data_IF_998843282237
#
_entry.id   IF_998843282237
#
_cell.length_a   1.000
_cell.length_b   1.000
_cell.length_c   1.000
_cell.angle_alpha   90.00
_cell.angle_beta   90.00
_cell.angle_gamma   90.00
#
_symmetry.space_group_name_H-M   'P 1'
#
loop_
_entity.id
_entity.type
_entity.pdbx_description
1 polymer ?
#
# COMPACT_ATOMS: atom_id res chain seq x y z
N UNK A 1 -11.23 19.23 2.76
CA UNK A 1 -11.76 18.90 1.25
C UNK A 1 -13.13 20.37 1.49
N UNK A 2 -13.65 20.91 0.07
CA UNK A 2 -14.69 21.38 -0.22
C UNK A 2 -15.77 20.67 -0.39
N UNK A 3 -17.09 21.00 0.03
CA UNK A 3 -18.06 20.49 -0.92
C UNK A 3 -18.65 21.87 -2.16
N UNK A 4 -19.17 21.16 -3.17
CA UNK A 4 -19.00 21.80 -4.51
C UNK A 4 -20.37 21.81 -4.74
N UNK A 5 -21.36 20.84 -3.86
CA UNK A 5 -23.05 20.66 -4.30
C UNK A 5 -23.61 18.83 -4.06
N UNK A 6 -24.95 19.18 -4.42
CA UNK A 6 -25.12 17.57 -3.78
C UNK A 6 -23.97 16.22 -4.43
N UNK A 7 -23.61 15.31 -3.65
CA UNK A 7 -22.65 14.41 -4.17
C UNK A 7 -21.40 14.82 -4.29
N UNK A 8 -20.95 16.20 -4.46
CA UNK A 8 -19.75 16.56 -4.92
C UNK A 8 -18.71 17.22 -4.63
N UNK A 9 -17.60 16.79 -4.07
CA UNK A 9 -16.28 17.16 -3.36
C UNK A 9 -14.83 17.21 -4.23
N UNK A 10 -14.29 18.56 -4.00
CA UNK A 10 -12.61 18.77 -4.18
C UNK A 10 -12.08 18.48 -2.65
N UNK A 11 -11.29 17.83 -2.80
CA UNK A 11 -10.82 17.92 -1.82
C UNK A 11 -8.67 17.85 -2.23
N UNK A 12 -7.61 18.68 -1.54
CA UNK A 12 -6.69 18.81 -1.88
C UNK A 12 -5.84 18.18 -0.40
N UNK A 13 -4.87 17.25 -0.54
CA UNK A 13 -4.30 16.89 0.45
C UNK A 13 -3.01 16.54 -0.03
N UNK A 14 -1.76 16.14 1.01
CA UNK A 14 -1.10 15.20 0.41
C UNK A 14 -1.07 14.09 1.34
N UNK A 15 0.02 13.22 0.18
CA UNK A 15 0.08 11.72 0.25
C UNK A 15 1.62 11.22 0.43
N UNK A 16 1.72 10.07 1.52
CA UNK A 16 2.98 9.48 1.55
C UNK A 16 2.09 7.86 1.68
N UNK A 17 3.67 7.00 0.66
CA UNK A 17 3.31 6.28 0.33
C UNK A 17 4.25 5.03 0.68
N UNK A 18 3.99 3.95 0.82
CA UNK A 18 5.20 2.65 0.46
C UNK A 18 5.05 1.73 -0.07
N UNK A 19 5.56 1.00 -1.27
CA UNK A 19 5.48 -0.20 -1.55
C UNK A 19 6.51 -1.41 -0.39
N UNK A 20 6.32 -1.80 0.75
CA UNK A 20 6.50 -2.15 1.49
C UNK A 20 7.89 -3.04 1.32
N UNK A 21 9.14 -3.29 2.30
CA UNK A 21 10.32 -4.60 1.92
C UNK A 21 9.88 -5.76 1.51
N UNK A 22 10.31 -6.24 0.41
CA UNK A 22 10.11 -7.40 -0.15
C UNK A 22 11.69 -8.14 -0.38
N UNK A 23 11.84 -8.94 0.22
CA UNK A 23 12.91 -9.99 0.21
C UNK A 23 12.42 -11.56 -0.52
N UNK A 24 13.04 -11.64 -1.39
CA UNK A 24 12.45 -13.38 -1.89
C UNK A 24 13.92 -13.61 -2.71
N UNK A 25 14.14 -15.17 -2.44
CA UNK A 25 15.15 -15.48 -3.39
C UNK A 25 14.66 -15.75 -5.02
N UNK A 26 15.15 -15.76 -5.83
CA UNK A 26 15.13 -15.42 -7.20
C UNK A 26 15.13 -17.02 -7.35
N UNK A 27 14.69 -17.57 -9.05
CA UNK A 27 13.87 -18.49 -9.21
C UNK A 27 15.49 -19.97 -8.94
N UNK A 28 16.11 -19.73 -9.30
CA UNK A 28 17.72 -20.23 -9.32
C UNK A 28 17.92 -20.86 -7.50
N UNK A 29 17.85 -19.43 -6.86
CA UNK A 29 18.36 -19.90 -5.55
C UNK A 29 17.29 -20.34 -4.73
N UNK A 30 15.97 -20.09 -5.05
CA UNK A 30 14.86 -20.75 -4.39
C UNK A 30 14.44 -22.69 -5.50
N UNK A 31 15.50 -22.76 -6.26
CA UNK A 31 15.39 -24.61 -6.70
C UNK A 31 16.76 -25.05 -6.15
N UNK A 32 17.78 -24.05 -5.98
CA UNK A 32 19.24 -24.48 -5.08
C UNK A 32 18.65 -25.04 -3.68
N UNK A 33 17.84 -24.14 -2.61
CA UNK A 33 17.50 -24.54 -1.53
C UNK A 33 16.68 -25.98 -2.06
N UNK A 34 15.67 -26.08 -2.46
CA UNK A 34 15.00 -27.15 -2.80
C UNK A 34 15.56 -28.82 -2.87
N UNK A 35 16.92 -28.10 -4.19
CA UNK A 35 17.41 -29.68 -4.46
C UNK A 35 18.84 -29.87 -3.10
N UNK A 36 18.76 -28.85 -2.28
CA UNK A 36 19.52 -29.24 -1.37
C UNK A 36 21.58 -28.92 -2.02
N UNK A 37 21.53 -28.37 -3.30
CA UNK A 37 22.71 -28.22 -4.14
C UNK A 37 22.68 -26.91 -4.74
N UNK A 38 24.13 -26.66 -4.37
CA UNK A 38 24.38 -25.00 -4.52
C UNK A 38 24.65 -25.12 -6.35
N UNK A 39 25.47 -26.09 -6.99
CA UNK A 39 25.74 -25.91 -8.54
C UNK A 39 25.17 -25.39 -9.38
N UNK A 40 24.03 -25.41 -9.25
CA UNK A 40 23.25 -24.08 -9.74
C UNK A 40 23.71 -22.66 -9.76
N UNK A 41 23.83 -22.23 -8.72
CA UNK A 41 24.72 -20.91 -8.18
C UNK A 41 25.97 -21.08 -8.75
N UNK A 42 27.02 -21.58 -9.30
CA UNK A 42 28.03 -21.92 -10.03
C UNK A 42 28.74 -21.55 -11.33
N UNK A 43 27.22 -22.01 -12.05
CA UNK A 43 27.30 -21.85 -13.25
C UNK A 43 27.76 -20.74 -14.23
N UNK A 44 27.79 -19.55 -13.62
CA UNK A 44 28.06 -18.08 -14.07
C UNK A 44 28.65 -17.54 -13.04
N UNK A 45 29.57 -16.66 -13.49
CA UNK A 45 30.39 -14.97 -12.35
C UNK A 45 29.94 -14.15 -13.27
N UNK A 46 28.99 -13.39 -12.94
CA UNK A 46 28.37 -13.39 -11.66
C UNK A 46 27.83 -14.75 -11.06
N UNK A 47 27.12 -15.05 -9.96
CA UNK A 47 26.15 -16.08 -9.54
C UNK A 47 24.94 -15.33 -10.42
N UNK A 48 24.34 -16.69 -10.76
CA UNK A 48 22.66 -16.70 -11.24
C UNK A 48 21.72 -16.66 -10.16
N UNK A 49 22.49 -17.43 -9.15
CA UNK A 49 21.38 -17.14 -7.94
C UNK A 49 21.21 -15.70 -7.05
N UNK A 50 20.34 -15.16 -6.47
CA UNK A 50 20.14 -13.76 -5.77
C UNK A 50 19.41 -13.93 -4.95
N UNK A 51 19.59 -13.12 -3.94
CA UNK A 51 18.56 -12.77 -2.88
C UNK A 51 18.53 -11.65 -3.41
N UNK A 52 16.90 -11.23 -4.16
CA UNK A 52 16.20 -10.14 -4.11
C UNK A 52 15.61 -9.33 -3.39
N UNK A 53 15.89 -7.92 -2.98
CA UNK A 53 15.11 -6.96 -2.26
C UNK A 53 15.04 -6.22 -2.79
N UNK A 54 13.28 -5.54 -2.88
CA UNK A 54 12.99 -4.23 -3.78
C UNK A 54 11.83 -3.37 -2.66
N UNK A 55 11.81 -2.31 -2.52
CA UNK A 55 10.88 -1.32 -2.06
C UNK A 55 10.85 -0.12 -2.56
N UNK A 56 9.78 0.63 -2.19
CA UNK A 56 9.58 2.31 -2.59
C UNK A 56 8.68 2.97 -1.88
N UNK A 57 9.08 4.06 -2.22
CA UNK A 57 8.46 5.55 -0.84
C UNK A 57 8.38 6.92 -1.95
N UNK A 58 6.64 6.89 -2.10
CA UNK A 58 6.50 7.80 -2.78
C UNK A 58 5.72 9.34 -1.77
N UNK A 59 5.81 10.36 -2.31
CA UNK A 59 4.87 11.37 -1.43
C UNK A 59 4.69 12.68 -2.48
N UNK A 60 3.65 13.39 -2.50
CA UNK A 60 3.28 13.99 -2.86
C UNK A 60 1.56 15.03 -2.89
N UNK A 61 1.45 16.04 -2.97
CA UNK A 61 0.10 16.52 -3.14
C UNK A 61 -1.25 16.18 -4.16
N UNK A 62 -2.04 15.63 -3.73
CA UNK A 62 -3.06 15.02 -4.48
C UNK A 62 -4.58 16.43 -4.92
N UNK A 63 -4.83 16.51 -5.93
CA UNK A 63 -6.03 17.16 -6.35
C UNK A 63 -7.02 15.94 -6.40
N UNK A 64 -8.36 15.55 -5.53
CA UNK A 64 -9.08 14.76 -5.84
C UNK A 64 -10.83 15.78 -6.34
N UNK A 65 -11.40 15.04 -7.19
CA UNK A 65 -12.64 15.85 -7.44
C UNK A 65 -13.57 14.26 -7.28
N UNK A 66 -14.35 14.17 -6.57
CA UNK A 66 -15.41 12.95 -6.81
C UNK A 66 -16.20 13.44 -6.61
N UNK A 67 -17.52 12.44 -7.18
CA UNK A 67 -19.15 12.58 -7.38
C UNK A 67 -19.97 11.33 -7.09
N UNK A 68 -20.75 11.75 -6.03
CA UNK A 68 -21.63 10.62 -5.88
C UNK A 68 -23.28 10.89 -5.93
N UNK A 69 -23.91 10.25 -6.53
CA UNK A 69 -25.58 10.13 -6.72
C UNK A 69 -26.15 8.96 -6.35
N UNK A 70 -26.98 9.42 -5.58
CA UNK A 70 -28.82 7.96 -5.50
C UNK A 70 -28.70 7.77 -6.63
N UNK A 71 -29.03 6.14 -7.12
CA UNK A 71 -29.55 5.57 -8.25
C UNK A 71 -31.52 5.91 -7.99
N UNK A 72 -32.21 5.13 -9.25
CA UNK A 72 -33.33 4.79 -9.03
C UNK A 72 -33.65 4.08 -8.19
N UNK A 73 -34.96 4.31 -7.19
CA UNK A 73 -35.24 3.10 -6.35
C UNK A 73 -35.70 1.76 -7.39
N UNK A 74 -34.96 0.97 -7.29
CA UNK A 74 -35.55 -0.30 -8.26
C UNK A 74 -36.82 -0.93 -7.36
N UNK A 75 -37.98 -1.28 -7.93
CA UNK A 75 -39.17 -2.33 -7.58
C UNK A 75 -38.50 -3.58 -6.83
N UNK A 76 -39.07 -3.90 -5.65
CA UNK A 76 -38.29 -4.92 -4.63
C UNK A 76 -37.25 -4.52 -3.57
N UNK A 77 -36.73 -3.41 -4.29
CA UNK A 77 -35.01 -3.45 -3.71
C UNK A 77 -34.69 -3.51 -2.55
N UNK A 78 -33.04 -3.83 -2.37
CA UNK A 78 -32.57 -3.94 -1.04
C UNK A 78 -32.05 -2.99 -0.31
N UNK A 79 -32.71 -1.46 -0.69
CA UNK A 79 -32.07 -0.35 0.04
C UNK A 79 -31.82 0.50 -1.12
N UNK A 80 -31.29 1.99 -0.91
CA UNK A 80 -30.91 3.09 -1.38
C UNK A 80 -29.71 2.93 -2.47
N UNK A 81 -29.55 2.74 -2.96
CA UNK A 81 -28.14 2.58 -4.04
C UNK A 81 -27.64 4.03 -4.59
N UNK A 82 -26.26 4.08 -4.21
CA UNK A 82 -25.45 5.06 -4.40
C UNK A 82 -24.50 4.53 -5.67
N UNK A 83 -24.33 5.58 -6.39
CA UNK A 83 -23.17 4.95 -7.60
C UNK A 83 -22.08 6.65 -7.16
N UNK A 84 -20.74 6.11 -7.15
CA UNK A 84 -19.97 7.25 -7.25
C UNK A 84 -19.20 7.22 -8.07
N UNK A 85 -18.28 8.24 -8.08
CA UNK A 85 -16.96 8.33 -9.39
C UNK A 85 -15.97 9.26 -8.70
N UNK A 86 -14.59 9.05 -8.65
CA UNK A 86 -14.14 9.94 -7.89
C UNK A 86 -12.12 10.16 -8.92
N UNK A 87 -12.22 11.15 -9.36
CA UNK A 87 -10.88 11.51 -10.03
C UNK A 87 -9.66 12.21 -9.83
N UNK A 88 -8.40 11.69 -9.23
CA UNK A 88 -7.04 12.33 -8.41
C UNK A 88 -6.37 12.55 -9.59
N UNK A 89 -5.79 13.59 -9.55
CA UNK A 89 -4.66 14.34 -10.39
C UNK A 89 -3.39 14.44 -8.76
N UNK A 90 -2.31 14.14 -9.25
CA UNK A 90 -1.06 14.40 -7.92
C UNK A 90 -0.23 14.89 -9.01
N UNK A 91 1.10 15.70 -7.70
CA UNK A 91 2.73 16.25 -8.32
C UNK A 91 2.83 16.04 -7.06
N UNK A 92 4.02 15.24 -7.31
CA UNK A 92 5.36 13.90 -6.61
C UNK A 92 6.25 15.29 -6.08
N UNK A 93 6.39 14.87 -4.84
CA UNK A 93 6.99 15.88 -3.75
C UNK A 93 8.58 14.61 -3.48
N UNK A 94 8.36 13.54 -3.91
CA UNK A 94 9.58 12.62 -3.56
C UNK A 94 8.95 11.13 -4.13
N UNK A 95 10.08 10.46 -4.54
CA UNK A 95 10.07 8.89 -5.39
C UNK A 95 11.50 8.42 -4.72
N UNK A 96 11.42 7.25 -4.17
CA UNK A 96 12.52 6.75 -4.30
C UNK A 96 12.17 5.14 -4.35
N UNK A 97 13.06 4.56 -5.15
CA UNK A 97 12.43 3.07 -5.52
C UNK A 97 14.14 2.34 -5.57
N UNK A 98 14.51 1.24 -4.57
CA UNK A 98 15.63 0.67 -4.71
C UNK A 98 15.28 -0.87 -4.68
N UNK A 99 16.32 -1.93 -5.66
CA UNK A 99 16.16 -2.91 -5.77
C UNK A 99 17.60 -3.40 -5.64
N UNK A 100 17.98 -4.20 -4.16
CA UNK A 100 19.08 -4.69 -4.49
C UNK A 100 19.24 -6.64 -4.80
N UNK A 101 20.03 -7.09 -4.78
CA UNK A 101 20.86 -8.23 -5.28
C UNK A 101 21.90 -8.30 -4.44
N UNK A 102 21.52 -9.61 -3.22
CA UNK A 102 22.99 -10.67 -2.88
C UNK A 102 23.09 -11.79 -3.53
N UNK A 103 24.49 -12.00 -4.58
CA UNK A 103 24.64 -13.40 -5.18
C UNK A 103 25.67 -14.06 -4.29
N UNK A 104 25.74 -14.97 -4.09
CA UNK A 104 27.21 -15.47 -3.44
C UNK A 104 28.00 -15.81 -3.88
N UNK A 105 29.23 -15.50 -3.95
CA UNK A 105 30.56 -16.00 -4.80
C UNK A 105 31.26 -17.17 -3.90
N UNK A 106 32.15 -17.45 -5.19
CA UNK A 106 32.48 -18.84 -4.47
C UNK A 106 34.14 -19.19 -5.06
N UNK A 107 34.83 -19.65 -4.06
CA UNK A 107 36.50 -19.72 -3.99
C UNK A 107 36.47 -20.42 -4.95
N UNK A 108 38.22 -21.15 -5.82
CA UNK A 108 38.92 -22.10 -6.10
C UNK A 108 38.17 -23.44 -6.01
N UNK A 109 37.91 -23.90 -5.08
CA UNK A 109 37.05 -25.09 -4.32
C UNK A 109 36.07 -25.10 -4.80
N UNK A 110 34.92 -24.29 -5.36
CA UNK A 110 33.44 -24.25 -5.46
C UNK A 110 33.04 -23.90 -3.58
N UNK A 111 33.52 -23.66 -2.63
CA UNK A 111 33.19 -23.71 -1.79
C UNK A 111 32.49 -22.20 -1.19
N UNK A 112 31.49 -21.66 -1.16
CA UNK A 112 31.06 -19.31 -0.77
C UNK A 112 32.17 -19.26 0.14
N UNK A 113 32.45 -17.88 -0.57
CA UNK A 113 33.61 -17.47 -0.20
C UNK A 113 33.08 -16.23 0.26
N UNK A 114 32.13 -15.63 -0.02
CA UNK A 114 31.48 -14.07 0.45
C UNK A 114 30.23 -14.17 -0.20
N UNK A 115 30.05 -12.57 -0.99
CA UNK A 115 28.66 -12.57 -1.41
C UNK A 115 29.25 -10.68 -2.51
N UNK A 116 28.80 -11.03 -3.27
CA UNK A 116 28.74 -9.79 -4.23
C UNK A 116 27.19 -9.14 -4.15
N UNK A 117 27.27 -8.06 -4.10
CA UNK A 117 25.74 -7.01 -3.63
C UNK A 117 25.82 -6.28 -5.31
N UNK A 118 25.18 -5.90 -5.83
CA UNK A 118 24.32 -5.06 -6.42
C UNK A 118 23.21 -4.25 -6.07
N UNK A 119 23.12 -2.91 -5.96
CA UNK A 119 22.37 -2.05 -5.83
C UNK A 119 21.93 -1.22 -6.23
N UNK A 120 20.35 -1.25 -7.38
CA UNK A 120 20.48 -0.53 -7.99
C UNK A 120 18.97 0.30 -7.28
N UNK A 121 18.89 2.24 -7.19
CA UNK A 121 18.22 2.90 -6.84
C UNK A 121 17.41 3.86 -7.78
N UNK A 122 16.56 4.09 -7.68
CA UNK A 122 16.08 5.55 -8.35
C UNK A 122 15.43 7.16 -7.67
N UNK A 123 16.06 8.02 -7.88
CA UNK A 123 15.40 9.25 -6.80
C UNK A 123 14.67 10.57 -7.84
N UNK A 124 13.93 10.58 -7.31
CA UNK A 124 13.21 11.97 -8.00
C UNK A 124 12.51 12.58 -6.65
N UNK A 125 13.01 14.20 -7.30
CA UNK A 125 12.87 15.42 -5.95
C UNK A 125 12.92 16.53 -6.75
N UNK A 126 11.92 17.17 -6.28
CA UNK A 126 11.88 18.41 -7.14
C UNK A 126 13.48 19.10 -7.30
N UNK A 127 13.48 19.65 -8.42
CA UNK A 127 14.54 20.28 -8.58
C UNK A 127 15.16 21.28 -7.81
N UNK A 128 14.59 22.42 -7.45
CA UNK A 128 14.94 23.08 -6.49
C UNK A 128 16.09 22.78 -4.91
N UNK A 129 15.49 21.09 -5.02
CA UNK A 129 16.02 20.48 -3.53
C UNK A 129 17.80 20.15 -3.76
N UNK A 130 17.40 20.49 -5.72
CA UNK A 130 19.35 19.93 -6.26
C UNK A 130 20.84 20.68 -5.28
N UNK A 131 20.71 22.08 -5.44
CA UNK A 131 21.31 22.38 -4.77
C UNK A 131 21.98 22.30 -2.87
N UNK A 132 20.98 21.33 -2.49
CA UNK A 132 21.11 20.98 -0.98
C UNK A 132 21.09 19.09 -0.95
N UNK A 133 20.69 18.81 -2.01
CA UNK A 133 20.94 17.28 -2.40
C UNK A 133 21.66 16.41 -2.71
N UNK A 134 22.37 17.39 -4.05
CA UNK A 134 23.44 17.16 -4.97
C UNK A 134 23.47 15.61 -5.38
N UNK A 135 22.37 14.95 -5.05
CA UNK A 135 22.37 13.41 -5.93
C UNK A 135 22.11 13.43 -7.56
N UNK A 136 21.65 14.49 -8.02
CA UNK A 136 20.96 14.16 -9.50
C UNK A 136 19.64 14.16 -10.04
N UNK A 137 18.85 13.83 -8.09
CA UNK A 137 18.14 13.36 -8.66
C UNK A 137 16.70 14.58 -8.93
N UNK A 138 17.10 15.90 -9.52
CA UNK A 138 16.04 16.84 -9.39
C UNK A 138 15.24 16.47 -10.72
N UNK A 139 13.60 16.34 -10.34
CA UNK A 139 12.88 15.55 -11.08
C UNK A 139 11.51 16.60 -11.04
N UNK A 140 10.70 15.55 -11.61
CA UNK A 140 9.20 15.61 -11.49
C UNK A 140 7.92 14.47 -11.50
N UNK A 141 7.72 14.31 -10.86
CA UNK A 141 6.62 13.58 -11.12
C UNK A 141 5.21 13.69 -10.71
N UNK A 142 4.40 13.00 -11.65
CA UNK A 142 2.68 13.59 -11.69
C UNK A 142 1.98 12.23 -11.96
N UNK A 143 0.63 11.93 -11.87
CA UNK A 143 -0.49 11.29 -11.96
C UNK A 143 -1.91 11.43 -12.25
N UNK A 144 -2.14 10.16 -12.53
CA UNK A 144 -4.03 10.75 -12.81
C UNK A 144 -4.72 9.05 -12.19
N UNK A 145 -5.26 9.13 -11.53
CA UNK A 145 -6.49 8.10 -11.11
C UNK A 145 -7.50 7.98 -11.04
N UNK A 146 -8.58 7.09 -11.70
CA UNK A 146 -9.48 6.74 -11.69
C UNK A 146 -10.50 6.06 -11.09
N UNK A 147 -11.64 6.48 -10.05
CA UNK A 147 -11.91 5.38 -9.09
C UNK A 147 -13.31 5.56 -9.55
N UNK A 148 -13.85 3.88 -9.34
CA UNK A 148 -15.56 4.11 -9.81
C UNK A 148 -16.10 3.18 -8.16
N UNK A 149 -17.43 3.81 -8.28
CA UNK A 149 -18.11 2.18 -6.63
C UNK A 149 -19.05 2.35 -6.85
N UNK A 150 -19.87 1.70 -6.06
CA UNK A 150 -21.73 1.52 -5.79
C UNK A 150 -21.35 1.45 -4.31
N UNK A 151 -22.36 1.65 -3.73
CA UNK A 151 -23.11 1.51 -2.56
C UNK A 151 -24.40 1.10 -2.13
N UNK A 152 -24.63 0.22 -1.47
CA UNK A 152 -26.19 0.10 -0.89
C UNK A 152 -26.05 0.49 0.65
N UNK A 153 -27.49 1.36 0.68
CA UNK A 153 -27.52 1.44 2.28
C UNK A 153 -28.75 0.79 2.19
N UNK A 154 -29.12 0.14 3.21
CA UNK A 154 -29.84 -0.21 3.87
C UNK A 154 -30.53 -0.55 4.97
N UNK A 155 -30.49 0.62 5.33
CA UNK A 155 -29.99 1.20 7.04
C UNK A 155 -29.72 0.80 8.27
N UNK A 156 -29.84 -0.44 8.46
CA UNK A 156 -28.96 -1.57 9.28
C UNK A 156 -27.73 -1.81 8.85
N UNK A 157 -27.87 -2.34 7.61
CA UNK A 157 -26.50 -2.88 6.61
C UNK A 157 -25.97 -1.76 5.70
N UNK A 158 -25.02 -1.95 5.37
CA UNK A 158 -24.24 -1.16 4.32
C UNK A 158 -23.45 -2.05 3.20
N UNK A 159 -23.47 -2.38 1.86
CA UNK A 159 -22.42 -3.19 1.08
C UNK A 159 -21.57 -2.17 0.36
N UNK A 160 -20.78 -1.80 -0.32
CA UNK A 160 -19.84 -1.25 -1.05
C UNK A 160 -19.18 -2.06 -1.97
N UNK A 161 -19.24 -1.60 -3.34
CA UNK A 161 -18.45 -2.39 -4.26
C UNK A 161 -17.67 -0.97 -4.77
N UNK A 162 -16.25 -1.79 -4.85
CA UNK A 162 -15.66 -0.40 -5.83
C UNK A 162 -14.19 -1.16 -6.35
N UNK A 163 -13.68 -0.30 -7.45
CA UNK A 163 -12.42 -0.61 -8.68
C UNK A 163 -11.98 0.24 -8.32
N UNK A 164 -10.55 0.68 -7.75
CA UNK A 164 -9.98 1.79 -7.84
C UNK A 164 -8.64 1.38 -8.86
N UNK A 165 -8.27 2.65 -9.22
CA UNK A 165 -7.35 2.63 -9.97
C UNK A 165 -7.65 2.08 -11.76
N UNK A 166 -9.04 2.26 -11.51
CA UNK A 166 -9.29 1.90 -13.30
C UNK A 166 -8.71 2.65 -14.14
N UNK A 167 -8.43 3.56 -14.30
CA UNK A 167 -7.83 4.32 -15.03
C UNK A 167 -6.77 4.84 -14.08
N UNK A 168 -5.03 4.53 -14.06
CA UNK A 168 -4.12 4.79 -13.56
C UNK A 168 -2.93 5.08 -14.27
N UNK A 169 -2.37 6.31 -14.06
CA UNK A 169 -0.94 6.52 -14.94
C UNK A 169 -0.15 7.57 -13.90
N UNK A 170 1.00 7.04 -13.55
CA UNK A 170 2.17 7.91 -13.40
C UNK A 170 3.28 7.98 -13.81
N UNK A 171 3.97 9.27 -14.09
CA UNK A 171 5.27 9.17 -14.20
C UNK A 171 6.22 9.62 -12.93
N UNK A 172 7.46 9.38 -13.43
CA UNK A 172 8.44 10.47 -12.71
C UNK A 172 9.84 10.29 -13.27
N UNK A 173 10.09 11.31 -12.97
CA UNK A 173 11.88 11.75 -14.08
C UNK A 173 12.84 12.04 -12.70
N UNK A 174 13.76 11.54 -13.22
CA UNK A 174 14.56 11.54 -12.07
C UNK A 174 15.94 10.73 -12.37
N UNK A 175 16.95 10.20 -11.43
CA UNK A 175 18.24 9.54 -11.69
C UNK A 175 18.13 8.19 -11.49
N UNK A 176 18.62 7.26 -12.15
CA UNK A 176 18.73 5.56 -11.56
C UNK A 176 20.86 5.47 -11.42
N UNK A 177 20.74 5.41 -10.07
CA UNK A 177 22.01 4.93 -9.86
C UNK A 177 21.94 3.36 -9.71
N UNK A 178 23.42 2.99 -10.28
CA UNK A 178 23.56 1.06 -9.95
C UNK A 178 25.02 1.18 -8.98
N UNK A 179 25.00 0.62 -7.99
CA UNK A 179 26.10 0.19 -7.40
C UNK A 179 26.63 -1.49 -7.44
N UNK A 180 27.82 -1.37 -7.33
CA UNK A 180 27.99 -3.21 -7.67
C UNK A 180 29.28 -2.93 -6.48
N UNK A 181 29.17 -3.84 -5.60
CA UNK A 181 29.86 -3.97 -4.76
C UNK A 181 30.45 -2.41 -4.04
N UNK A 182 29.73 -1.71 -3.67
CA UNK A 182 29.66 -0.48 -2.75
C UNK A 182 30.35 0.38 -3.94
N UNK A 183 30.70 0.84 -5.17
CA UNK A 183 31.03 1.17 -6.26
C UNK A 183 30.12 1.70 -7.03
N UNK A 184 30.06 3.17 -7.68
CA UNK A 184 28.83 3.47 -8.11
C UNK A 184 29.71 3.37 -9.89
N UNK A 185 28.44 2.25 -10.15
CA UNK A 185 29.06 1.80 -11.82
C UNK A 185 28.05 2.26 -13.16
N UNK A 186 27.08 3.07 -12.72
CA UNK A 186 26.48 3.82 -13.71
C UNK A 186 25.38 5.02 -12.67
N UNK A 187 25.14 6.13 -13.03
CA UNK A 187 24.41 6.98 -13.17
C UNK A 187 23.50 7.50 -14.46
N UNK A 188 22.49 7.75 -14.68
CA UNK A 188 21.96 7.94 -15.82
C UNK A 188 20.47 8.58 -15.17
N UNK A 189 19.95 9.91 -16.42
CA UNK A 189 18.60 10.67 -16.01
C UNK A 189 17.70 9.63 -16.69
N UNK A 190 16.90 9.16 -16.23
CA UNK A 190 15.84 8.27 -16.29
C UNK A 190 14.28 8.84 -16.25
N UNK A 191 13.42 7.93 -16.51
CA UNK A 191 11.91 7.98 -16.20
C UNK A 191 11.27 7.01 -16.00
N UNK A 192 10.60 6.86 -15.05
CA UNK A 192 9.62 5.85 -14.24
C UNK A 192 8.42 5.64 -14.43
N UNK A 193 7.81 5.18 -15.51
CA UNK A 193 6.31 5.09 -16.11
C UNK A 193 5.23 4.00 -15.59
N UNK A 194 4.17 3.91 -14.64
CA UNK A 194 3.69 3.15 -14.53
C UNK A 194 2.42 2.96 -15.90
N UNK A 195 2.53 1.31 -15.97
CA UNK A 195 0.92 0.96 -16.96
C UNK A 195 -0.02 1.64 -15.90
N UNK A 196 -0.49 1.81 -17.37
CA UNK A 196 -2.09 2.76 -17.77
C UNK A 196 -3.40 2.14 -16.70
N UNK A 197 -3.20 0.92 -16.26
CA UNK A 197 -4.43 0.61 -15.01
C UNK A 197 -3.60 -0.77 -14.91
N UNK A 198 -3.98 -0.67 -13.58
CA UNK A 198 -3.60 -1.67 -12.55
C UNK A 198 -5.24 -1.84 -11.31
N UNK A 199 -5.64 -2.08 -12.03
CA UNK A 199 -7.07 -2.11 -11.32
C UNK A 199 -7.16 -3.26 -9.55
N UNK A 200 -7.85 -2.24 -9.02
CA UNK A 200 -8.02 -3.53 -7.33
C UNK A 200 -9.56 -2.78 -7.16
N UNK A 201 -10.38 -4.44 -7.01
CA UNK A 201 -11.24 -4.94 -6.92
C UNK A 201 -11.55 -4.70 -5.02
N UNK A 202 -12.45 -4.02 -4.80
CA UNK A 202 -12.94 -3.83 -2.91
C UNK A 202 -14.76 -4.22 -2.59
N UNK A 203 -14.53 -4.96 -2.01
CA UNK A 203 -15.77 -5.82 -1.48
C UNK A 203 -16.01 -5.28 0.08
N UNK A 204 -16.67 -4.49 0.72
CA UNK A 204 -16.83 -4.23 1.86
C UNK A 204 -18.42 -4.14 2.20
N UNK A 205 -18.60 -4.93 3.35
CA UNK A 205 -20.09 -4.75 3.97
C UNK A 205 -19.81 -4.42 5.55
N UNK A 206 -21.39 -3.82 6.26
CA UNK A 206 -21.00 -3.36 7.62
C UNK A 206 -22.59 -3.55 7.86
N UNK A 207 -22.60 -4.52 9.21
CA UNK A 207 -23.91 -4.78 9.74
C UNK A 207 -24.15 -3.58 11.41
N UNK A 208 -25.27 -3.32 11.47
CA UNK A 208 -25.60 -2.85 12.64
C UNK A 208 -26.37 -3.46 13.57
N UNK A 209 -25.94 -3.67 14.46
CA UNK A 209 -27.31 -4.58 15.54
C UNK A 209 -27.39 -3.44 16.77
N UNK A 210 -28.60 -2.83 16.60
CA UNK A 210 -29.15 -2.24 17.87
C UNK A 210 -29.08 -3.47 19.44
N UNK A 211 -28.50 -3.06 20.08
CA UNK A 211 -28.70 -4.26 21.27
C UNK A 211 -29.25 -3.21 22.52
N UNK A 212 -29.38 -4.00 23.32
CA UNK A 212 -30.70 -3.63 24.60
C UNK A 212 -29.62 -2.51 25.60
N UNK A 213 -28.33 -2.55 25.43
CA UNK A 213 -27.25 -1.59 26.02
C UNK A 213 -26.47 -1.59 24.95
N UNK A 214 -26.41 -0.08 24.19
CA UNK A 214 -25.11 -0.17 22.82
C UNK A 214 -25.28 -0.73 21.85
N UNK A 215 -24.54 -0.67 20.66
CA UNK A 215 -24.56 -0.62 19.72
C UNK A 215 -23.90 -1.79 18.98
N UNK A 216 -23.64 -2.60 18.50
CA UNK A 216 -22.45 -3.02 17.81
C UNK A 216 -22.56 -3.81 16.18
N UNK A 217 -21.63 -3.09 15.52
CA UNK A 217 -21.24 -2.91 14.29
C UNK A 217 -20.08 -4.29 13.67
N UNK A 218 -20.83 -5.18 13.21
CA UNK A 218 -19.75 -6.33 12.32
C UNK A 218 -19.77 -5.36 10.86
N UNK A 219 -18.07 -5.36 10.55
CA UNK A 219 -17.28 -4.97 9.27
C UNK A 219 -16.97 -6.26 8.70
N UNK A 220 -17.01 -6.36 7.80
CA UNK A 220 -15.41 -7.16 6.37
C UNK A 220 -15.26 -6.53 5.47
N UNK A 221 -14.00 -6.52 4.78
CA UNK A 221 -13.59 -6.34 3.69
C UNK A 221 -12.71 -7.11 2.75
N UNK A 222 -12.49 -6.89 1.54
CA UNK A 222 -11.56 -7.47 1.02
C UNK A 222 -11.18 -6.73 -0.31
N UNK A 223 -10.12 -7.26 -1.05
CA UNK A 223 -9.38 -6.43 -1.88
C UNK A 223 -8.59 -7.58 -2.79
N UNK A 224 -8.88 -7.27 -4.26
CA UNK A 224 -8.36 -8.52 -5.05
C UNK A 224 -7.53 -7.35 -6.04
N UNK A 225 -6.94 -7.61 -6.96
CA UNK A 225 -5.85 -6.88 -8.24
C UNK A 225 -4.49 -7.32 -7.54
N UNK A 226 -3.67 -6.27 -8.46
CA UNK A 226 -2.49 -6.40 -8.42
C UNK A 226 -1.35 -6.34 -7.38
N UNK A 227 -2.03 -6.65 -6.15
CA UNK A 227 -1.25 -7.28 -5.13
C UNK A 227 -2.03 -8.29 -4.41
N UNK A 228 -0.85 -9.13 -3.44
CA UNK A 228 -1.43 -9.96 -2.44
C UNK A 228 -3.50 -9.81 -2.26
N UNK A 229 -4.45 -10.78 -2.30
CA UNK A 229 -5.72 -10.25 -1.80
C UNK A 229 -5.51 -10.01 -0.38
N UNK A 230 -6.26 -9.21 0.12
CA UNK A 230 -6.40 -9.21 1.43
C UNK A 230 -8.30 -9.44 2.01
N UNK A 231 -7.97 -9.81 3.27
CA UNK A 231 -8.86 -9.71 3.67
C UNK A 231 -9.23 -9.45 4.90
N UNK A 232 -10.49 -8.78 5.48
CA UNK A 232 -10.22 -8.63 7.07
C UNK A 232 -11.85 -8.30 7.96
N UNK A 233 -11.93 -8.78 8.96
CA UNK A 233 -13.47 -9.03 9.50
C UNK A 233 -13.47 -8.03 10.71
N UNK A 234 -14.06 -7.36 11.39
CA UNK A 234 -13.91 -6.99 12.60
C UNK A 234 -15.20 -6.73 13.03
N UNK A 235 -15.63 -6.26 14.52
CA UNK A 235 -16.34 -6.16 15.36
C UNK A 235 -16.44 -4.71 16.07
N UNK A 236 -17.22 -4.07 16.24
CA UNK A 236 -17.08 -2.71 16.77
C UNK A 236 -18.34 -2.51 18.15
N UNK A 237 -18.23 -2.82 19.22
CA UNK A 237 -19.37 -2.44 20.15
C UNK A 237 -19.09 -1.25 20.80
N UNK A 238 -20.02 -0.13 20.77
CA UNK A 238 -20.30 1.03 21.56
C UNK A 238 -20.86 1.28 22.73
N UNK A 239 -20.84 1.86 23.07
CA UNK A 239 -21.04 2.05 24.85
C UNK A 239 -21.16 3.82 25.28
N UNK A 240 -22.50 3.97 25.07
CA UNK A 240 -22.19 5.60 24.90
C UNK A 240 -20.88 6.22 24.79
N UNK A 241 -20.11 6.80 25.44
CA UNK A 241 -19.11 7.84 24.62
C UNK A 241 -17.77 6.80 24.64
N UNK A 242 -17.74 5.51 24.88
CA UNK A 242 -16.91 4.11 25.06
C UNK A 242 -17.22 3.48 23.28
N UNK A 243 -16.28 3.30 22.82
CA UNK A 243 -16.32 1.98 21.88
C UNK A 243 -15.55 0.85 22.01
N UNK A 244 -15.23 0.05 21.89
CA UNK A 244 -14.12 -1.09 21.61
C UNK A 244 -14.14 -1.85 20.46
N UNK A 245 -13.15 -2.29 20.04
CA UNK A 245 -12.86 -2.79 18.68
C UNK A 245 -12.25 -4.08 18.35
N UNK A 246 -12.19 -4.81 17.71
CA UNK A 246 -11.50 -6.40 17.72
C UNK A 246 -11.57 -6.67 15.81
N UNK A 247 -10.72 -7.41 15.36
CA UNK A 247 -10.53 -7.93 13.99
C UNK A 247 -9.12 -8.66 14.04
N UNK A 248 -9.52 -9.55 12.47
CA UNK A 248 -8.93 -10.23 12.40
C UNK A 248 -8.40 -9.90 10.80
N UNK A 249 -7.68 -10.21 10.04
CA UNK A 249 -7.27 -10.45 8.34
C UNK A 249 -6.47 -11.10 8.24
N UNK A 250 -5.98 -11.32 6.89
CA UNK A 250 -4.92 -11.93 6.04
C UNK A 250 -4.39 -10.88 5.55
N UNK A 251 -3.21 -10.30 5.20
CA UNK A 251 -2.81 -9.09 4.05
C UNK A 251 -0.97 -9.45 4.16
N UNK A 252 -0.79 -10.52 3.39
CA UNK A 252 0.75 -11.09 3.72
C UNK A 252 1.02 -11.99 4.97
N UNK A 253 0.27 -12.20 5.56
CA UNK A 253 0.31 -12.69 6.78
C UNK A 253 -0.78 -12.59 7.68
N UNK A 254 -1.22 -13.37 8.56
CA UNK A 254 -2.26 -13.34 9.74
C UNK A 254 -1.98 -11.87 10.32
N UNK A 255 -3.21 -10.72 10.39
CA UNK A 255 -3.05 -9.98 11.31
C UNK A 255 -4.23 -9.71 12.06
N UNK A 256 -4.13 -9.51 13.45
CA UNK A 256 -4.79 -9.18 14.77
C UNK A 256 -4.91 -7.61 15.08
N UNK A 257 -5.98 -7.22 15.22
CA UNK A 257 -6.52 -5.64 15.67
C UNK A 257 -7.20 -5.38 16.43
N UNK A 258 -6.72 -4.90 17.99
CA UNK A 258 -7.91 -4.34 19.15
C UNK A 258 -7.56 -2.83 18.90
N UNK A 259 -8.85 -2.40 19.18
CA UNK A 259 -8.96 -0.71 19.43
C UNK A 259 -9.88 -0.50 20.13
N UNK A 260 -9.29 0.73 21.30
CA UNK A 260 -10.59 1.27 22.00
C UNK A 260 -10.90 3.15 21.26
N UNK A 261 -11.71 3.31 21.20
CA UNK A 261 -12.32 5.12 21.03
C UNK A 261 -12.83 5.62 22.04
N UNK A 262 -12.64 6.84 22.55
CA UNK A 262 -13.46 7.83 23.36
C UNK A 262 -13.29 8.42 22.60
N UNK A 263 -15.49 9.18 22.52
CA UNK A 263 -15.78 10.50 22.27
C UNK A 263 -16.16 11.15 22.61
N UNK A 264 -15.81 11.99 23.46
CA UNK A 264 -15.78 13.25 23.96
C UNK A 264 -16.49 14.43 23.30
N UNK A 265 -17.42 14.88 23.93
CA UNK A 265 -18.11 16.35 23.29
C UNK A 265 -17.34 17.10 22.80
N UNK A 266 -15.95 17.52 23.03
CA UNK A 266 -14.74 18.02 22.08
C UNK A 266 -13.91 17.84 21.80
N UNK A 267 -13.21 16.16 22.44
CA UNK A 267 -11.93 15.16 21.81
C UNK A 267 -12.72 13.96 21.79
N UNK A 268 -12.34 13.64 20.42
CA UNK A 268 -12.13 12.05 20.16
C UNK A 268 -10.80 11.71 20.02
N UNK A 269 -10.74 10.28 21.06
CA UNK A 269 -9.50 9.96 21.10
C UNK A 269 -9.55 8.36 20.27
N UNK A 270 -8.71 8.19 19.40
CA UNK A 270 -8.56 5.74 18.90
C UNK A 270 -7.14 5.81 19.06
N UNK A 271 -7.37 4.84 19.78
CA UNK A 271 -6.11 3.54 19.95
C UNK A 271 -6.30 2.34 19.41
N UNK A 272 -5.63 1.85 18.13
CA UNK A 272 -5.17 0.59 17.68
C UNK A 272 -4.08 0.17 18.53
N UNK A 273 -3.98 -1.05 18.31
CA UNK A 273 -2.90 -2.27 18.68
C UNK A 273 -3.38 -3.15 17.53
N UNK A 274 -2.18 -3.38 16.78
CA UNK A 274 -2.42 -4.48 15.61
C UNK A 274 -0.89 -5.42 15.97
N UNK A 275 -1.08 -6.70 15.28
CA UNK A 275 -0.01 -7.31 15.47
C UNK A 275 0.04 -8.10 13.81
N UNK A 276 1.51 -8.58 13.55
CA UNK A 276 1.70 -9.26 12.17
C UNK A 276 2.27 -9.66 12.21
N UNK A 277 3.05 -11.23 11.60
CA UNK A 277 4.11 -11.96 11.74
C UNK A 277 5.41 -11.00 10.66
N UNK A 278 6.55 -11.25 11.95
CA UNK A 278 8.00 -10.58 11.06
C UNK A 278 8.15 -11.27 9.57
N UNK A 279 8.54 -11.11 8.96
CA UNK A 279 8.74 -11.68 7.32
C UNK A 279 10.27 -12.35 6.82
N UNK A 280 11.12 -11.53 8.50
CA UNK A 280 12.19 -11.85 8.11
C UNK A 280 12.88 -12.95 9.41
N UNK A 281 12.26 -12.91 10.46
CA UNK A 281 12.52 -13.48 11.91
C UNK A 281 11.22 -14.16 12.71
N UNK A 282 10.29 -14.80 12.09
CA UNK A 282 9.17 -15.23 12.49
C UNK A 282 8.69 -14.60 13.61
N UNK A 283 8.92 -13.95 13.95
CA UNK A 283 8.48 -13.35 15.68
C UNK A 283 6.86 -12.10 15.09
N UNK A 284 6.53 -12.17 16.47
CA UNK A 284 5.04 -11.43 16.19
C UNK A 284 5.61 -9.59 16.27
N UNK A 285 5.46 -9.00 15.64
CA UNK A 285 5.69 -7.61 15.65
C UNK A 285 4.22 -6.74 16.22
N UNK A 286 4.70 -6.08 16.70
CA UNK A 286 2.76 -4.99 17.58
C UNK A 286 3.30 -3.72 16.57
N UNK A 287 2.13 -2.69 16.15
CA UNK A 287 2.06 -1.74 15.77
C UNK A 287 1.11 -0.93 16.82
N UNK A 288 1.30 0.47 17.25
CA UNK A 288 0.59 0.93 17.73
C UNK A 288 -0.07 2.56 17.06
N UNK A 289 -1.19 2.92 16.74
CA UNK A 289 -1.32 3.82 16.30
C UNK A 289 -2.57 4.44 17.34
N UNK A 290 -2.47 5.88 17.03
CA UNK A 290 -3.38 6.92 18.34
C UNK A 290 -3.61 8.16 16.97
N UNK A 291 -5.09 8.28 17.16
CA UNK A 291 -5.25 9.65 16.12
C UNK A 291 -6.47 10.33 17.08
N UNK A 292 -6.10 11.45 17.48
CA UNK A 292 -6.67 12.48 18.42
C UNK A 292 -7.76 13.71 17.20
N UNK A 293 -8.84 13.50 17.51
CA UNK A 293 -9.21 14.67 16.54
C UNK A 293 -10.18 15.33 17.89
N UNK A 294 -10.32 16.98 17.27
CA UNK A 294 -10.96 18.18 17.92
C UNK A 294 -12.22 18.37 16.97
#
# INVERSE_FOLDING_TARGET
RLDLGPGTYLSLGSFMGSQGIRIAPNPDLEQAIKDGSFDRCKVSTPSPCALEAQGSLTSGISLALGFSTPLPEIPGGLGRVYAGVRGEGFYGLGYAEASAKARPTFDQNGNVSGASYEVRYFLSYPSYLEGTLGQGGGGMGYGLRGDVGLAVDGGDWAFGLGVQNLLGFSQWSGVEVTLVDGTETSRSATTKKSDFSAPIFTLNGAYRLPLEVGELLLAADTRFGATAPTFHIGAEYSLGMVAIRAGFGVEGGLRLGLGAGFNLETLNLDLALTTHEAPLVGGTVYGIAMAVRF
#
